data_IF_289125843452
#
_entry.id   IF_289125843452
#
_cell.length_a   1.000
_cell.length_b   1.000
_cell.length_c   1.000
_cell.angle_alpha   90.00
_cell.angle_beta   90.00
_cell.angle_gamma   90.00
#
_symmetry.space_group_name_H-M   'P 1'
#
loop_
_entity.id
_entity.type
_entity.pdbx_description
1 polymer ?
#
# COMPACT_ATOMS: atom_id res chain seq x y z
N UNK A 1 -52.25 27.35 27.85
CA UNK A 1 -51.10 26.21 28.10
C UNK A 1 -50.34 25.65 26.71
N UNK A 2 -49.33 26.36 26.74
CA UNK A 2 -48.66 26.50 24.96
C UNK A 2 -48.38 24.56 24.88
N UNK A 3 -48.42 23.98 24.32
CA UNK A 3 -48.06 22.24 24.54
C UNK A 3 -46.42 22.22 24.26
N UNK A 4 -45.97 21.45 25.38
CA UNK A 4 -44.67 20.97 25.48
C UNK A 4 -44.28 19.98 24.23
N UNK A 5 -44.23 20.00 22.98
CA UNK A 5 -43.84 19.67 21.72
C UNK A 5 -42.12 19.81 21.30
N UNK A 6 -41.10 20.01 22.01
CA UNK A 6 -40.16 20.45 21.29
C UNK A 6 -39.06 19.39 21.59
N UNK A 7 -39.14 18.47 22.43
CA UNK A 7 -37.62 17.68 23.26
C UNK A 7 -37.83 15.95 22.95
N UNK A 8 -38.12 15.47 21.82
CA UNK A 8 -38.46 13.92 21.88
C UNK A 8 -37.75 13.83 20.15
N UNK A 9 -37.62 14.48 19.37
CA UNK A 9 -37.18 13.93 18.34
C UNK A 9 -35.34 14.78 17.89
N UNK A 10 -34.88 15.02 18.87
CA UNK A 10 -32.87 14.87 18.69
C UNK A 10 -32.68 13.07 18.57
N UNK A 11 -33.27 12.22 17.18
CA UNK A 11 -33.28 11.29 16.90
C UNK A 11 -31.44 11.30 16.74
N UNK A 12 -30.81 10.37 17.39
CA UNK A 12 -29.83 10.41 17.64
C UNK A 12 -28.83 9.49 16.19
N UNK A 13 -29.09 10.80 15.13
CA UNK A 13 -28.39 10.40 13.87
C UNK A 13 -26.87 9.80 14.10
N UNK A 14 -27.01 8.70 13.64
CA UNK A 14 -25.39 7.59 13.39
C UNK A 14 -24.85 8.18 12.40
N UNK A 15 -24.32 9.28 12.75
CA UNK A 15 -23.59 10.11 11.07
C UNK A 15 -22.30 8.61 10.96
N UNK A 16 -22.14 8.85 9.75
CA UNK A 16 -20.76 8.00 9.43
C UNK A 16 -19.82 8.63 10.31
N UNK A 17 -18.76 7.83 10.65
CA UNK A 17 -17.44 7.73 11.01
C UNK A 17 -16.99 9.26 10.79
N UNK A 18 -16.01 9.88 11.46
CA UNK A 18 -15.22 11.11 10.67
C UNK A 18 -13.98 10.26 9.98
N UNK A 19 -13.91 10.35 8.87
CA UNK A 19 -12.43 9.94 8.40
C UNK A 19 -11.04 9.93 9.34
N UNK A 20 -10.97 11.07 10.37
CA UNK A 20 -9.87 10.97 10.82
C UNK A 20 -10.28 10.39 12.20
N UNK A 21 -11.73 9.42 12.87
CA UNK A 21 -11.58 8.78 13.40
C UNK A 21 -11.31 8.02 12.86
N UNK A 22 -11.30 6.81 11.32
CA UNK A 22 -11.06 5.96 11.01
C UNK A 22 -9.55 5.16 11.42
N UNK A 23 -9.39 3.83 11.76
CA UNK A 23 -7.59 3.34 11.59
C UNK A 23 -6.82 3.29 10.27
N UNK A 24 -6.16 3.25 10.94
CA UNK A 24 -5.19 3.50 9.62
C UNK A 24 -5.31 2.17 9.25
N UNK A 25 -4.87 2.48 7.30
CA UNK A 25 -5.20 1.45 6.41
C UNK A 25 -4.06 0.42 6.47
N UNK A 26 -4.06 -0.60 6.71
CA UNK A 26 -2.72 -1.66 6.58
C UNK A 26 -1.97 -1.17 5.58
N UNK A 27 -0.92 -1.36 5.85
CA UNK A 27 0.41 -1.34 4.52
C UNK A 27 -0.04 -2.55 3.86
N UNK A 28 0.40 -1.67 2.08
CA UNK A 28 -0.06 -2.56 0.74
C UNK A 28 0.55 -3.81 0.91
N UNK A 29 -0.06 -4.69 0.49
CA UNK A 29 0.17 -6.22 0.01
C UNK A 29 1.53 -6.26 -0.59
N UNK A 30 1.17 -5.40 -1.62
CA UNK A 30 1.80 -5.12 -2.70
C UNK A 30 3.26 -4.48 -3.08
N UNK A 31 4.57 -4.74 -3.29
CA UNK A 31 5.65 -3.49 -3.23
C UNK A 31 5.54 -2.72 -3.95
N UNK A 32 6.22 -1.75 -3.76
CA UNK A 32 6.29 -0.19 -4.12
C UNK A 32 6.36 -0.30 -5.52
N UNK A 33 6.48 0.62 -6.42
CA UNK A 33 6.89 0.40 -7.67
C UNK A 33 8.39 0.37 -7.93
N UNK A 34 9.28 1.54 -6.92
CA UNK A 34 10.49 1.81 -6.72
C UNK A 34 11.02 0.40 -6.55
N UNK A 35 10.56 -0.45 -5.47
CA UNK A 35 11.16 -1.93 -5.20
C UNK A 35 10.76 -3.05 -6.12
N UNK A 36 9.54 -2.87 -7.15
CA UNK A 36 9.96 -3.24 -8.68
C UNK A 36 10.97 -3.70 -8.99
N UNK A 37 11.19 -2.31 -9.77
CA UNK A 37 12.35 -1.61 -10.56
C UNK A 37 13.27 -2.42 -9.91
N UNK A 38 13.68 -1.95 -8.56
CA UNK A 38 14.97 -2.63 -8.22
C UNK A 38 15.20 -3.77 -8.27
N UNK A 39 14.03 -4.95 -7.77
CA UNK A 39 14.30 -6.16 -7.67
C UNK A 39 14.76 -7.02 -9.21
N UNK A 40 13.73 -5.82 -10.49
CA UNK A 40 13.99 -6.67 -12.12
C UNK A 40 15.44 -6.12 -12.46
N UNK A 41 16.29 -4.70 -12.01
CA UNK A 41 17.50 -4.60 -12.05
C UNK A 41 18.28 -5.70 -11.71
N UNK A 42 18.12 -5.91 -10.05
CA UNK A 42 19.11 -7.62 -9.54
C UNK A 42 18.92 -8.24 -10.37
N UNK A 43 17.93 -8.99 -10.80
CA UNK A 43 17.56 -10.18 -11.19
C UNK A 43 18.04 -10.30 -12.87
N UNK A 44 18.21 -8.86 -13.46
CA UNK A 44 18.84 -9.13 -15.12
C UNK A 44 19.98 -9.09 -14.78
N UNK A 45 20.56 -8.69 -13.65
CA UNK A 45 21.82 -8.60 -13.59
C UNK A 45 22.73 -10.09 -13.04
N UNK A 46 22.16 -11.11 -12.43
CA UNK A 46 22.37 -12.23 -11.77
C UNK A 46 23.00 -12.93 -12.44
N UNK A 47 24.29 -13.43 -11.48
CA UNK A 47 24.80 -14.31 -12.01
C UNK A 47 24.30 -15.61 -12.73
N UNK A 48 23.07 -16.52 -12.61
CA UNK A 48 22.35 -17.42 -13.00
C UNK A 48 22.06 -16.94 -14.58
N UNK A 49 21.90 -15.72 -14.79
CA UNK A 49 20.76 -15.41 -16.01
C UNK A 49 22.47 -14.53 -16.78
N UNK A 50 23.65 -14.20 -16.59
CA UNK A 50 24.49 -13.57 -17.27
C UNK A 50 25.27 -15.31 -18.33
N UNK A 51 25.88 -14.35 -19.22
CA UNK A 51 26.41 -15.85 -20.06
C UNK A 51 27.64 -15.99 -19.76
N UNK A 52 27.57 -17.06 -19.89
CA UNK A 52 28.81 -18.18 -19.80
C UNK A 52 30.24 -17.29 -20.31
N UNK A 53 31.22 -17.06 -19.51
CA UNK A 53 32.60 -16.08 -20.25
C UNK A 53 33.10 -16.85 -21.54
N UNK A 54 33.59 -16.61 -21.92
CA UNK A 54 34.14 -16.85 -23.35
C UNK A 54 35.54 -17.99 -22.80
N UNK A 55 35.86 -18.62 -23.50
CA UNK A 55 37.21 -19.10 -22.68
C UNK A 55 38.43 -18.35 -22.76
N UNK A 56 38.36 -17.70 -23.88
CA UNK A 56 39.83 -16.02 -24.22
C UNK A 56 39.45 -15.38 -22.61
N UNK A 57 38.42 -14.95 -22.23
CA UNK A 57 38.71 -14.02 -20.92
C UNK A 57 39.14 -15.17 -19.62
N UNK A 58 39.19 -16.74 -19.59
CA UNK A 58 39.69 -17.39 -18.65
C UNK A 58 40.90 -17.26 -18.66
N UNK A 59 41.55 -16.80 -19.60
CA UNK A 59 43.08 -17.21 -19.83
C UNK A 59 44.31 -15.64 -19.48
N UNK A 60 43.59 -14.77 -18.92
CA UNK A 60 44.01 -13.27 -19.30
C UNK A 60 43.87 -12.70 -17.76
#
# INVERSE_FOLDING_TARGET
MMSSWSTAMTENIKLPRKLSEEQQAPPPRRPSHANVIENLDRWANSPGLQPPKSADEKSA
#
